data_IF_726489097562
#
_entry.id   IF_726489097562
#
_cell.length_a   1.000
_cell.length_b   1.000
_cell.length_c   1.000
_cell.angle_alpha   90.00
_cell.angle_beta   90.00
_cell.angle_gamma   90.00
#
_symmetry.space_group_name_H-M   'P 1'
#
loop_
_entity.id
_entity.type
_entity.pdbx_description
1 polymer ?
#
# COMPACT_ATOMS: atom_id res chain seq x y z
N UNK A 1 -35.12 8.35 -29.95
CA UNK A 1 -33.74 8.22 -30.04
C UNK A 1 -33.16 9.02 -28.87
N UNK A 2 -33.36 10.48 -28.30
CA UNK A 2 -33.17 11.15 -27.82
C UNK A 2 -33.40 11.03 -26.34
N UNK A 3 -34.02 10.28 -25.49
CA UNK A 3 -34.13 9.74 -23.78
C UNK A 3 -32.87 8.68 -23.68
N UNK A 4 -32.46 8.24 -24.44
CA UNK A 4 -31.38 7.04 -24.49
C UNK A 4 -29.93 7.57 -24.34
N UNK A 5 -29.89 8.57 -25.50
CA UNK A 5 -28.42 9.57 -25.37
C UNK A 5 -28.58 10.71 -23.71
N UNK A 6 -29.60 10.96 -23.13
CA UNK A 6 -29.68 11.87 -22.17
C UNK A 6 -29.02 10.68 -20.75
N UNK A 7 -29.84 9.43 -20.70
CA UNK A 7 -29.60 8.38 -19.68
C UNK A 7 -28.51 7.91 -19.93
N UNK A 8 -27.82 7.64 -20.95
CA UNK A 8 -26.20 7.26 -21.05
C UNK A 8 -25.47 8.28 -20.51
N UNK A 9 -25.64 9.57 -20.90
CA UNK A 9 -24.92 10.85 -20.40
C UNK A 9 -24.95 10.83 -18.76
N UNK A 10 -25.84 11.11 -18.25
CA UNK A 10 -26.09 10.78 -16.95
C UNK A 10 -25.57 10.09 -16.48
N UNK A 11 -25.42 8.58 -16.97
CA UNK A 11 -24.92 7.38 -16.14
C UNK A 11 -23.14 7.78 -16.14
N UNK A 12 -22.82 7.73 -17.51
CA UNK A 12 -21.51 8.12 -17.55
C UNK A 12 -21.01 9.33 -16.45
N UNK A 13 -21.34 10.60 -16.88
CA UNK A 13 -21.48 11.60 -15.35
C UNK A 13 -21.40 11.33 -13.90
N UNK A 14 -22.28 10.21 -13.76
CA UNK A 14 -22.31 9.87 -12.09
C UNK A 14 -21.39 8.96 -11.87
N UNK A 15 -21.18 8.18 -13.19
CA UNK A 15 -19.89 7.20 -12.47
C UNK A 15 -18.05 7.63 -12.54
N UNK A 16 -18.51 8.86 -13.54
CA UNK A 16 -16.73 9.34 -13.07
C UNK A 16 -16.78 9.89 -12.46
N UNK A 17 -18.02 10.81 -11.57
CA UNK A 17 -17.78 11.49 -10.35
C UNK A 17 -17.33 10.32 -9.24
N UNK A 18 -18.54 9.58 -9.24
CA UNK A 18 -18.17 8.46 -7.86
C UNK A 18 -16.82 8.07 -7.97
N UNK A 19 -16.35 7.64 -9.00
CA UNK A 19 -15.13 7.15 -9.09
C UNK A 19 -14.02 8.39 -8.75
N UNK A 20 -14.09 9.47 -9.02
CA UNK A 20 -13.49 10.91 -8.33
C UNK A 20 -13.34 11.03 -7.31
N UNK A 21 -14.95 10.96 -6.86
CA UNK A 21 -14.56 11.14 -5.25
C UNK A 21 -14.31 10.18 -4.41
N UNK A 22 -14.25 8.58 -4.55
CA UNK A 22 -13.74 7.61 -4.25
C UNK A 22 -12.13 7.82 -4.31
N UNK A 23 -11.46 7.91 -5.17
CA UNK A 23 -10.08 7.98 -5.83
C UNK A 23 -9.80 8.97 -4.83
N UNK A 24 -10.22 10.44 -4.44
CA UNK A 24 -9.89 11.43 -3.98
C UNK A 24 -10.36 11.16 -2.57
N UNK A 25 -11.12 10.33 -1.88
CA UNK A 25 -11.49 9.94 -0.51
C UNK A 25 -10.18 8.76 -0.10
N UNK A 26 -10.14 7.82 -0.83
CA UNK A 26 -8.87 6.62 -0.82
C UNK A 26 -7.25 7.67 -0.57
N UNK A 27 -7.21 8.34 -1.65
CA UNK A 27 -5.48 9.20 -2.19
C UNK A 27 -5.98 9.87 -0.27
N UNK A 28 -6.64 10.79 0.50
CA UNK A 28 -6.72 11.35 1.43
C UNK A 28 -6.67 10.19 2.81
N UNK A 29 -7.45 9.51 2.62
CA UNK A 29 -6.89 8.23 3.33
C UNK A 29 -5.71 7.54 3.89
N UNK A 30 -5.18 7.19 2.56
CA UNK A 30 -3.15 6.90 2.69
C UNK A 30 -2.76 7.88 2.84
N UNK A 31 -2.67 9.31 2.83
CA UNK A 31 -1.66 9.99 3.12
C UNK A 31 -1.87 10.68 4.68
N UNK A 32 -3.30 10.42 5.25
CA UNK A 32 -3.54 10.78 6.50
C UNK A 32 -3.36 9.04 7.45
N UNK A 33 -3.47 8.63 7.01
CA UNK A 33 -2.68 7.26 7.48
C UNK A 33 -1.16 7.47 7.33
N UNK A 34 -0.50 7.86 6.31
CA UNK A 34 1.09 8.51 6.53
C UNK A 34 1.06 9.26 7.68
N UNK A 35 0.29 10.32 8.04
CA UNK A 35 1.03 10.90 8.67
C UNK A 35 0.83 11.22 10.07
N UNK A 36 -0.27 10.22 10.40
CA UNK A 36 -1.14 9.81 11.87
C UNK A 36 0.04 8.87 12.39
N UNK A 37 -0.39 8.05 11.54
CA UNK A 37 0.38 6.25 12.21
C UNK A 37 1.12 5.58 11.14
N UNK A 38 2.44 5.98 10.81
CA UNK A 38 3.54 5.53 10.27
C UNK A 38 3.54 4.03 10.48
N UNK A 39 2.80 3.30 11.18
CA UNK A 39 3.33 1.37 11.79
C UNK A 39 1.95 0.93 11.16
N UNK A 40 0.89 1.09 11.07
CA UNK A 40 -0.10 0.45 11.14
C UNK A 40 0.13 0.28 9.58
N UNK A 41 0.99 -0.32 8.45
CA UNK A 41 0.92 -0.69 6.95
C UNK A 41 1.37 -2.18 7.46
N UNK A 42 1.92 -2.96 6.51
CA UNK A 42 2.14 -4.33 6.52
C UNK A 42 3.57 -4.24 6.09
N UNK A 43 4.40 -3.74 5.93
CA UNK A 43 5.79 -3.18 5.41
C UNK A 43 6.61 -3.19 7.08
N UNK A 44 5.95 -2.65 7.88
CA UNK A 44 6.39 -3.04 9.34
C UNK A 44 6.45 -3.80 9.68
N UNK A 45 5.29 -4.80 9.27
CA UNK A 45 5.61 -6.35 9.55
C UNK A 45 6.87 -7.39 8.75
N UNK A 46 7.15 -6.73 7.44
CA UNK A 46 8.46 -7.41 6.45
C UNK A 46 9.52 -6.67 6.99
N UNK A 47 9.68 -5.62 7.79
CA UNK A 47 10.65 -5.27 7.88
C UNK A 47 11.19 -5.34 9.27
N UNK A 48 10.59 -5.79 10.04
CA UNK A 48 10.90 -6.18 11.55
C UNK A 48 11.07 -7.77 11.12
N UNK A 49 10.53 -8.86 10.60
CA UNK A 49 10.79 -10.15 9.98
C UNK A 49 12.02 -10.10 9.21
N UNK A 50 12.09 -9.02 8.34
CA UNK A 50 13.71 -8.88 7.68
C UNK A 50 14.40 -8.80 8.85
N UNK A 51 14.40 -7.91 9.57
CA UNK A 51 15.90 -7.66 10.71
C UNK A 51 15.85 -9.19 11.19
N UNK A 52 14.66 -9.46 11.87
CA UNK A 52 15.11 -10.78 12.67
C UNK A 52 16.04 -12.12 11.91
N UNK A 53 15.01 -11.71 10.63
CA UNK A 53 16.39 -13.01 9.45
C UNK A 53 17.73 -12.76 9.77
N UNK A 54 18.10 -11.43 9.42
CA UNK A 54 19.58 -11.46 9.21
C UNK A 54 19.95 -10.95 11.11
N UNK A 55 19.31 -10.64 12.05
CA UNK A 55 20.35 -10.80 13.27
C UNK A 55 20.03 -11.89 14.24
N UNK A 56 18.91 -12.71 14.16
CA UNK A 56 18.58 -14.33 14.54
C UNK A 56 18.60 -15.34 13.69
N UNK A 57 18.41 -15.39 12.38
CA UNK A 57 18.50 -16.34 11.67
C UNK A 57 16.74 -16.30 10.83
N UNK A 58 16.81 -16.46 9.64
CA UNK A 58 15.59 -16.48 8.87
C UNK A 58 14.64 -17.60 9.41
N UNK A 59 14.72 -18.75 10.33
CA UNK A 59 14.03 -19.91 11.21
C UNK A 59 13.18 -19.20 12.20
N UNK A 60 13.34 -18.13 12.46
CA UNK A 60 13.40 -17.19 14.22
C UNK A 60 12.30 -16.01 13.60
N UNK A 61 12.07 -15.66 12.05
CA UNK A 61 11.30 -14.66 11.67
C UNK A 61 9.57 -15.17 12.59
N UNK A 62 9.21 -16.15 12.61
CA UNK A 62 7.60 -16.04 13.51
C UNK A 62 7.00 -16.34 14.74
N UNK A 63 8.81 -15.96 15.32
CA UNK A 63 9.15 -16.18 17.24
C UNK A 63 8.20 -14.47 17.27
N UNK A 64 7.00 -14.75 18.17
CA UNK A 64 6.52 -13.82 18.42
C UNK A 64 7.30 -12.43 19.65
N UNK A 65 8.15 -13.47 20.02
CA UNK A 65 8.86 -12.40 21.15
C UNK A 65 9.85 -11.37 21.01
N UNK A 66 10.31 -12.15 19.60
CA UNK A 66 11.49 -11.22 18.60
C UNK A 66 10.62 -10.15 18.22
N UNK A 67 9.80 -10.63 17.23
CA UNK A 67 8.60 -9.79 16.85
C UNK A 67 7.97 -8.47 17.51
N UNK A 68 7.63 -8.64 18.67
CA UNK A 68 7.15 -7.93 19.57
C UNK A 68 8.60 -6.97 20.00
N UNK A 69 9.66 -7.57 20.19
CA UNK A 69 10.87 -6.85 20.71
C UNK A 69 11.38 -6.28 19.67
N UNK A 70 11.16 -6.16 18.07
CA UNK A 70 11.83 -5.24 17.09
C UNK A 70 10.76 -4.37 16.49
N UNK A 71 9.32 -4.50 17.01
CA UNK A 71 8.51 -3.54 16.96
C UNK A 71 8.75 -2.42 17.91
N UNK A 72 9.12 -2.48 19.48
CA UNK A 72 9.39 -1.75 20.33
C UNK A 72 10.67 -0.96 19.93
N UNK A 73 11.58 -1.93 19.30
CA UNK A 73 12.79 -1.34 18.52
C UNK A 73 12.78 -0.01 18.03
N UNK A 74 11.94 -0.24 17.33
CA UNK A 74 11.52 1.04 15.95
C UNK A 74 10.66 1.76 16.36
N UNK A 75 10.10 1.89 17.84
CA UNK A 75 9.07 3.00 17.94
C UNK A 75 7.37 2.40 17.80
N UNK A 76 7.37 1.62 17.15
CA UNK A 76 6.12 0.87 16.98
C UNK A 76 5.21 0.54 18.51
N UNK A 77 4.20 1.04 18.40
CA UNK A 77 3.09 1.10 19.78
C UNK A 77 2.18 -0.12 19.73
N UNK A 78 2.07 -1.08 18.43
CA UNK A 78 1.84 -2.00 17.45
C UNK A 78 2.01 -3.35 19.14
N UNK A 79 1.13 -3.66 19.47
CA UNK A 79 1.16 -4.95 20.16
C UNK A 79 0.87 -6.64 19.40
N UNK A 80 1.64 -7.16 19.56
CA UNK A 80 1.56 -8.65 18.99
C UNK A 80 -0.07 -9.06 19.30
N UNK A 81 -0.70 -9.28 18.03
CA UNK A 81 -1.80 -10.26 18.28
C UNK A 81 -2.59 -11.27 17.44
N UNK A 82 -3.02 -11.49 17.24
CA UNK A 82 -3.73 -12.44 16.29
C UNK A 82 -3.43 -12.08 14.68
N UNK A 83 -3.99 -10.40 14.99
CA UNK A 83 -3.86 -10.06 13.73
C UNK A 83 -2.98 -8.90 12.79
N UNK A 84 -2.22 -8.57 14.23
CA UNK A 84 -0.78 -8.13 14.45
C UNK A 84 0.31 -8.51 14.18
N UNK A 85 0.87 -9.58 13.81
CA UNK A 85 1.97 -10.24 13.46
C UNK A 85 2.30 -10.56 11.92
N UNK A 86 3.72 -10.67 12.05
CA UNK A 86 4.00 -11.27 10.47
C UNK A 86 3.95 -12.45 10.39
N UNK A 87 2.91 -13.25 9.60
CA UNK A 87 2.61 -14.91 9.16
C UNK A 87 3.01 -14.76 7.42
N UNK A 88 3.46 -13.95 6.70
CA UNK A 88 3.80 -14.05 5.72
C UNK A 88 4.96 -15.17 5.24
N UNK A 89 5.06 -15.60 4.05
CA UNK A 89 6.04 -16.54 3.97
C UNK A 89 7.11 -16.20 3.74
N UNK A 90 8.65 -16.54 4.03
CA UNK A 90 9.90 -15.61 4.24
C UNK A 90 10.23 -14.88 3.07
N UNK A 91 9.54 -15.08 1.69
CA UNK A 91 10.49 -14.37 0.49
C UNK A 91 9.67 -13.02 0.62
N UNK A 92 8.56 -13.16 1.45
CA UNK A 92 7.76 -11.10 1.16
C UNK A 92 8.65 -10.70 2.60
N UNK A 93 8.96 -11.35 3.32
CA UNK A 93 9.87 -10.60 4.02
C UNK A 93 11.39 -9.88 3.57
N UNK A 94 11.80 -10.75 2.47
CA UNK A 94 13.01 -10.46 1.81
C UNK A 94 13.26 -9.48 0.62
N UNK A 95 11.43 -8.91 0.11
CA UNK A 95 11.63 -8.17 -0.57
C UNK A 95 12.06 -6.84 0.55
N UNK A 96 12.01 -6.76 1.60
CA UNK A 96 12.35 -5.65 2.96
C UNK A 96 14.08 -5.35 2.96
N UNK A 97 14.29 -6.87 2.65
CA UNK A 97 15.74 -7.15 2.86
C UNK A 97 16.79 -5.57 2.77
N UNK A 98 16.65 -4.90 1.27
CA UNK A 98 17.52 -3.76 1.04
C UNK A 98 17.46 -2.65 1.74
N UNK A 99 15.92 -2.43 2.47
CA UNK A 99 16.01 -1.79 3.57
C UNK A 99 15.75 -2.10 5.06
N UNK A 100 16.67 -3.03 5.43
CA UNK A 100 17.11 -3.26 6.41
C UNK A 100 18.38 -2.41 7.42
N UNK A 101 19.20 -2.03 6.30
CA UNK A 101 20.18 -0.83 6.01
C UNK A 101 19.65 0.58 6.45
N UNK A 102 18.74 0.95 7.00
CA UNK A 102 18.00 2.47 6.56
C UNK A 102 17.15 2.33 8.22
N UNK A 103 17.33 3.23 8.97
CA UNK A 103 15.75 3.95 10.14
C UNK A 103 14.83 3.56 9.34
N UNK A 104 13.92 2.96 10.08
CA UNK A 104 12.35 2.44 9.58
C UNK A 104 11.62 3.47 8.97
N UNK A 105 11.85 4.92 9.04
CA UNK A 105 10.53 5.82 8.35
C UNK A 105 11.80 6.23 6.84
N UNK A 106 12.65 5.88 6.90
CA UNK A 106 13.12 6.32 5.63
C UNK A 106 12.91 5.03 4.66
N UNK A 107 13.18 3.88 5.28
CA UNK A 107 13.07 2.82 5.01
C UNK A 107 11.21 2.49 4.37
N UNK A 108 10.38 2.99 5.27
CA UNK A 108 8.76 3.09 4.66
C UNK A 108 8.57 4.29 3.74
N UNK A 109 9.42 5.09 3.80
CA UNK A 109 9.28 6.08 2.65
C UNK A 109 9.83 5.71 1.28
N UNK A 110 11.06 5.13 1.24
CA UNK A 110 11.44 4.80 0.22
C UNK A 110 10.18 3.13 -0.61
N UNK A 111 10.22 2.10 0.71
CA UNK A 111 9.05 1.10 -0.25
C UNK A 111 7.37 2.15 -0.49
N UNK A 112 7.00 3.38 0.14
CA UNK A 112 6.08 3.72 -0.51
C UNK A 112 6.34 4.40 -1.73
N UNK A 113 7.41 5.20 -2.06
CA UNK A 113 7.83 5.37 -3.40
C UNK A 113 7.95 4.23 -4.25
N UNK A 114 8.72 3.09 -4.23
CA UNK A 114 8.80 1.84 -4.92
C UNK A 114 7.06 1.79 -5.24
N UNK A 115 6.02 1.23 -4.32
CA UNK A 115 4.65 1.40 -4.77
C UNK A 115 4.26 2.45 -5.61
N UNK A 116 4.46 3.53 -4.89
CA UNK A 116 3.85 4.73 -6.24
C UNK A 116 4.46 4.32 -7.79
N UNK A 117 5.61 4.03 -7.80
CA UNK A 117 6.27 4.04 -8.90
C UNK A 117 6.04 2.78 -9.60
N UNK A 118 5.63 1.47 -8.64
CA UNK A 118 5.25 0.49 -9.65
C UNK A 118 3.69 0.64 -10.13
N UNK A 119 2.79 1.02 -9.41
CA UNK A 119 1.33 2.06 -10.02
C UNK A 119 1.56 3.06 -10.80
N UNK A 120 2.15 3.70 -11.25
CA UNK A 120 2.72 4.50 -12.27
C UNK A 120 2.99 3.70 -12.92
N UNK A 121 3.91 3.05 -13.50
CA UNK A 121 4.71 2.42 -14.41
C UNK A 121 3.56 0.99 -14.40
N UNK A 122 2.68 0.62 -13.91
CA UNK A 122 1.37 -0.34 -14.85
C UNK A 122 0.75 0.24 -15.26
N UNK A 123 0.15 1.43 -14.47
CA UNK A 123 -0.62 2.52 -15.19
C UNK A 123 0.06 2.90 -16.37
N UNK A 124 1.13 2.85 -16.92
CA UNK A 124 2.07 2.95 -18.04
C UNK A 124 2.06 2.61 -19.07
N UNK A 125 2.45 0.89 -18.72
CA UNK A 125 2.42 0.10 -19.72
C UNK A 125 1.11 -0.76 -19.61
N UNK A 126 0.01 -0.79 -19.19
CA UNK A 126 -1.00 -1.30 -19.25
C UNK A 126 -2.15 -0.33 -19.64
N UNK A 127 -2.51 1.02 -19.21
CA UNK A 127 -3.48 1.67 -19.59
C UNK A 127 -4.03 1.45 -21.43
N UNK A 128 -4.70 1.97 -21.71
CA UNK A 128 -5.21 1.48 -23.26
C UNK A 128 -5.65 3.35 -23.38
N UNK A 129 -5.05 3.61 -24.75
CA UNK A 129 -5.67 4.90 -25.30
C UNK A 129 -4.52 5.76 -24.92
N UNK A 130 -4.84 7.30 -25.14
CA UNK A 130 -4.01 8.37 -24.49
C UNK A 130 -5.22 9.32 -24.36
N UNK A 131 -4.21 10.37 -23.33
CA UNK A 131 -4.40 11.84 -23.05
C UNK A 131 -5.82 11.17 -22.20
N UNK A 132 -7.04 11.89 -22.08
CA UNK A 132 -7.75 11.70 -21.25
C UNK A 132 -8.45 10.65 -20.81
N UNK A 133 -8.00 9.65 -21.61
CA UNK A 133 -9.14 7.90 -21.40
C UNK A 133 -7.79 7.49 -20.62
N UNK A 134 -6.53 7.53 -20.37
CA UNK A 134 -5.68 7.37 -19.48
C UNK A 134 -5.99 7.62 -18.03
N UNK A 135 -6.30 9.17 -18.11
CA UNK A 135 -6.88 9.66 -17.01
C UNK A 135 -7.58 8.87 -16.59
N UNK A 136 -8.93 8.73 -17.28
CA UNK A 136 -9.90 7.55 -16.84
C UNK A 136 -9.69 6.45 -16.14
N UNK A 137 -8.56 5.47 -16.69
CA UNK A 137 -7.74 4.70 -16.26
C UNK A 137 -7.29 4.87 -14.71
N UNK A 138 -6.36 5.95 -14.21
CA UNK A 138 -6.25 5.86 -13.35
C UNK A 138 -6.51 6.47 -12.39
N UNK A 139 -7.63 7.63 -12.79
CA UNK A 139 -8.95 7.57 -11.53
C UNK A 139 -9.59 6.10 -11.09
N UNK A 140 -9.78 5.08 -11.98
CA UNK A 140 -10.67 4.40 -11.96
C UNK A 140 -9.91 3.32 -10.84
N UNK A 141 -8.51 3.51 -11.40
CA UNK A 141 -7.36 2.48 -10.65
C UNK A 141 -7.39 3.13 -9.25
N UNK A 142 -7.41 4.57 -9.02
CA UNK A 142 -7.23 4.79 -7.35
C UNK A 142 -8.61 4.74 -6.70
N UNK A 143 -9.85 4.81 -7.74
CA UNK A 143 -11.09 4.85 -7.22
C UNK A 143 -11.40 3.36 -6.40
N UNK A 144 -10.56 2.06 -6.36
CA UNK A 144 -10.64 0.63 -6.43
C UNK A 144 -9.81 0.52 -5.28
N UNK A 145 -10.68 0.28 -4.33
CA UNK A 145 -10.21 -0.09 -2.64
C UNK A 145 -8.91 -0.81 -2.22
N UNK A 146 -8.83 -1.95 -3.27
CA UNK A 146 -7.75 -2.67 -3.11
C UNK A 146 -6.65 -2.20 -4.32
N UNK A 147 -6.45 -1.44 -4.60
CA UNK A 147 -5.25 -0.84 -4.88
C UNK A 147 -4.51 0.76 -3.97
N UNK A 148 -5.54 0.84 -3.17
CA UNK A 148 -4.87 1.88 -2.12
C UNK A 148 -4.51 1.26 -1.16
N UNK A 149 -5.21 -0.33 -0.45
CA UNK A 149 -5.00 -0.66 0.28
C UNK A 149 -3.78 -1.37 -0.03
N UNK A 150 -2.72 -1.95 -1.52
CA UNK A 150 -2.10 -2.35 -1.97
C UNK A 150 -1.04 -1.47 -1.41
N UNK A 151 -1.08 0.23 -1.34
CA UNK A 151 -0.20 1.16 -0.71
C UNK A 151 0.35 1.48 0.71
N UNK A 152 -0.52 0.53 1.14
CA UNK A 152 0.33 0.04 2.66
C UNK A 152 0.51 -0.68 2.53
N UNK A 153 0.86 -2.24 1.62
CA UNK A 153 1.86 -2.92 1.91
C UNK A 153 3.20 -2.63 2.60
#
# INVERSE_FOLDING_TARGET
MGNSRRWRNLGIASGALAAAMFAGFDLFQWVAAYGSDHFHNDFTFYYTAARIGVTHGWQSIYDLGLQQSELDAIGSRIRIAELARYISPPPLAWLALPFTLLPYPLAYLLWSALLLAALAGTWYLAAPGAGRARLIHLVAALAWLPVIYALQL
#
